data_IF_424284021601
#
_entry.id   IF_424284021601
#
_cell.length_a   1.000
_cell.length_b   1.000
_cell.length_c   1.000
_cell.angle_alpha   90.00
_cell.angle_beta   90.00
_cell.angle_gamma   90.00
#
_symmetry.space_group_name_H-M   'P 1'
#
loop_
_entity.id
_entity.type
_entity.pdbx_description
1 polymer ?
#
# COMPACT_ATOMS: atom_id res chain seq x y z
N UNK A 1 -15.29 3.63 -20.37
CA UNK A 1 -14.25 4.49 -20.04
C UNK A 1 -15.35 6.08 -20.58
N UNK A 2 -15.29 6.32 -21.64
CA UNK A 2 -16.16 7.42 -22.43
C UNK A 2 -14.49 8.10 -23.32
N UNK A 3 -13.95 7.06 -23.80
CA UNK A 3 -13.27 7.08 -24.41
C UNK A 3 -13.58 7.88 -26.50
N UNK A 4 -14.48 7.42 -26.21
CA UNK A 4 -14.87 7.43 -27.64
C UNK A 4 -15.83 9.05 -27.76
N UNK A 5 -15.87 9.85 -26.75
CA UNK A 5 -16.86 10.57 -26.69
C UNK A 5 -16.46 11.57 -27.98
N UNK A 6 -17.46 11.44 -28.54
CA UNK A 6 -17.81 12.46 -29.76
C UNK A 6 -18.72 13.15 -29.73
N UNK A 7 -18.52 14.32 -29.74
CA UNK A 7 -19.50 15.57 -29.47
C UNK A 7 -21.21 15.76 -29.87
N UNK A 8 -21.30 14.61 -30.81
CA UNK A 8 -22.83 13.89 -31.13
C UNK A 8 -23.62 13.11 -30.42
N UNK A 9 -22.47 12.45 -29.72
CA UNK A 9 -23.06 11.11 -28.55
C UNK A 9 -24.31 11.80 -27.55
N UNK A 10 -25.41 11.30 -27.48
CA UNK A 10 -26.45 11.79 -26.78
C UNK A 10 -25.94 11.89 -25.26
N UNK A 11 -26.37 12.27 -24.37
CA UNK A 11 -25.92 12.82 -23.12
C UNK A 11 -26.28 11.55 -21.96
N UNK A 12 -27.24 10.66 -22.62
CA UNK A 12 -27.62 8.86 -21.89
C UNK A 12 -26.45 8.05 -22.64
N UNK A 13 -25.65 8.34 -23.95
CA UNK A 13 -24.91 7.16 -24.38
C UNK A 13 -22.89 7.46 -23.79
N UNK A 14 -23.29 8.95 -22.95
CA UNK A 14 -21.65 8.94 -22.16
C UNK A 14 -21.31 8.63 -21.34
N UNK A 15 -20.00 8.22 -20.90
CA UNK A 15 -19.69 7.16 -20.27
C UNK A 15 -19.09 7.85 -18.88
N UNK A 16 -18.50 6.63 -18.39
CA UNK A 16 -18.65 7.77 -16.76
C UNK A 16 -17.73 8.76 -16.42
N UNK A 17 -16.26 9.03 -17.47
CA UNK A 17 -15.47 9.89 -17.03
C UNK A 17 -16.28 11.10 -17.55
N UNK A 18 -16.77 11.42 -18.85
CA UNK A 18 -17.12 12.75 -18.66
C UNK A 18 -18.25 12.94 -17.66
N UNK A 19 -18.80 11.92 -17.85
CA UNK A 19 -20.09 12.45 -16.40
C UNK A 19 -19.86 12.92 -14.82
N UNK A 20 -18.70 12.12 -14.54
CA UNK A 20 -17.93 12.41 -13.11
C UNK A 20 -17.59 14.01 -13.46
N UNK A 21 -16.92 14.39 -14.57
CA UNK A 21 -16.10 15.31 -14.83
C UNK A 21 -17.18 16.61 -14.56
N UNK A 22 -18.25 16.86 -15.69
CA UNK A 22 -19.32 17.25 -15.41
C UNK A 22 -19.82 17.78 -13.83
N UNK A 23 -20.06 16.24 -13.36
CA UNK A 23 -20.39 16.80 -11.65
C UNK A 23 -19.67 17.40 -10.98
N UNK A 24 -18.17 17.03 -10.64
CA UNK A 24 -17.16 18.09 -10.46
C UNK A 24 -16.86 19.31 -10.44
N UNK A 25 -16.92 19.36 -11.80
CA UNK A 25 -16.72 21.02 -12.28
C UNK A 25 -18.27 21.36 -11.46
N UNK A 26 -19.11 21.19 -11.67
CA UNK A 26 -20.05 21.76 -11.23
C UNK A 26 -20.38 21.87 -9.72
N UNK A 27 -20.17 20.81 -9.09
CA UNK A 27 -19.67 21.25 -7.90
C UNK A 27 -18.46 22.29 -7.14
N UNK A 28 -17.51 21.55 -7.79
CA UNK A 28 -16.54 22.82 -7.52
C UNK A 28 -16.99 24.49 -7.52
N UNK A 29 -17.79 24.64 -8.99
CA UNK A 29 -18.41 26.18 -9.09
C UNK A 29 -19.46 26.47 -8.04
N UNK A 30 -20.29 25.18 -7.14
CA UNK A 30 -21.38 25.50 -5.89
C UNK A 30 -20.98 26.84 -4.98
N UNK A 31 -21.94 27.62 -4.62
CA UNK A 31 -21.97 28.68 -3.66
C UNK A 31 -21.34 27.69 -2.50
N UNK A 32 -21.40 26.69 -1.76
CA UNK A 32 -20.52 25.90 -0.51
C UNK A 32 -19.01 26.04 -0.85
N UNK A 33 -18.73 26.25 -2.20
CA UNK A 33 -17.18 25.96 -2.12
C UNK A 33 -16.30 27.33 -2.81
N UNK A 34 -17.06 28.36 -2.84
CA UNK A 34 -16.52 29.38 -3.57
C UNK A 34 -15.49 29.96 -2.98
N UNK A 35 -15.22 29.98 -1.35
CA UNK A 35 -14.15 30.25 -0.72
C UNK A 35 -12.57 29.13 -0.69
N UNK A 36 -12.99 28.04 -1.48
CA UNK A 36 -11.98 27.55 -1.33
C UNK A 36 -10.97 27.43 -3.18
N UNK A 37 -9.70 27.11 -3.15
CA UNK A 37 -9.28 27.20 -4.22
C UNK A 37 -9.10 25.92 -4.54
N UNK A 38 -9.38 25.38 -5.98
CA UNK A 38 -8.95 24.27 -6.73
C UNK A 38 -7.76 24.47 -7.85
N UNK A 39 -6.90 23.10 -7.88
CA UNK A 39 -6.03 22.67 -8.96
C UNK A 39 -6.30 21.51 -9.34
N UNK A 40 -6.60 20.86 -10.52
CA UNK A 40 -7.02 20.16 -10.83
C UNK A 40 -5.90 19.56 -11.58
N UNK A 41 -5.77 18.19 -11.86
CA UNK A 41 -4.06 17.78 -12.87
C UNK A 41 -4.76 16.70 -13.03
N UNK A 42 -4.25 15.87 -14.43
CA UNK A 42 -4.66 14.39 -15.04
C UNK A 42 -3.39 14.15 -15.74
N UNK A 43 -3.23 12.63 -15.42
CA UNK A 43 -2.46 12.13 -15.79
C UNK A 43 -3.01 10.56 -16.42
N UNK A 44 -2.42 9.80 -17.31
CA UNK A 44 -3.17 8.93 -18.18
C UNK A 44 -1.84 7.89 -18.61
N UNK A 45 -2.38 6.98 -18.13
CA UNK A 45 -0.60 5.96 -17.97
C UNK A 45 -1.67 4.66 -18.82
N UNK A 46 -0.97 4.00 -19.59
CA UNK A 46 -0.76 2.51 -20.29
C UNK A 46 -0.20 1.28 -19.88
N UNK A 47 -0.58 -0.10 -19.33
CA UNK A 47 0.04 -0.97 -18.80
C UNK A 47 0.16 -2.12 -19.71
N UNK A 48 1.33 -2.22 -20.52
CA UNK A 48 1.21 -3.09 -21.85
C UNK A 48 2.62 -4.03 -21.74
N UNK A 49 1.96 -5.34 -21.41
CA UNK A 49 3.55 -5.98 -20.95
C UNK A 49 3.81 -5.96 -20.35
N UNK A 50 3.72 -5.19 -19.02
CA UNK A 50 4.31 -5.36 -17.74
C UNK A 50 5.11 -3.81 -18.02
N UNK A 51 5.37 -3.25 -18.77
CA UNK A 51 5.56 -1.82 -19.41
C UNK A 51 4.16 -0.58 -18.76
N UNK A 52 5.21 0.24 -18.66
CA UNK A 52 4.22 1.10 -18.22
C UNK A 52 4.69 2.64 -18.89
N UNK A 53 3.89 2.67 -19.71
CA UNK A 53 3.94 4.19 -20.84
C UNK A 53 2.80 5.03 -20.84
N UNK A 54 3.44 6.38 -20.76
CA UNK A 54 2.38 7.67 -20.64
C UNK A 54 2.06 8.29 -21.68
N UNK A 55 0.54 8.34 -21.95
CA UNK A 55 0.16 8.48 -23.01
C UNK A 55 -0.30 9.79 -23.24
N UNK A 56 0.01 10.88 -22.04
CA UNK A 56 -0.05 12.02 -22.15
C UNK A 56 1.35 12.54 -23.00
N UNK A 57 2.47 12.09 -22.69
CA UNK A 57 3.95 12.48 -22.72
C UNK A 57 4.03 13.02 -24.18
N UNK A 58 4.51 14.25 -24.37
CA UNK A 58 4.93 14.86 -25.66
C UNK A 58 5.90 13.86 -26.37
N UNK A 59 6.72 13.25 -25.71
CA UNK A 59 8.27 12.78 -25.96
C UNK A 59 7.98 11.65 -27.06
N UNK A 60 8.42 11.53 -28.12
CA UNK A 60 8.83 10.41 -28.99
C UNK A 60 10.12 9.26 -28.57
N UNK A 61 9.84 7.90 -29.22
CA UNK A 61 10.55 7.18 -28.93
C UNK A 61 11.62 6.97 -27.69
N UNK A 62 13.01 6.66 -27.42
CA UNK A 62 13.65 6.67 -26.42
C UNK A 62 14.23 7.54 -25.50
N UNK A 63 13.72 9.04 -25.81
CA UNK A 63 13.87 10.04 -25.03
C UNK A 63 12.40 10.01 -24.03
N UNK A 64 11.22 9.27 -23.60
CA UNK A 64 10.26 9.33 -22.94
C UNK A 64 10.59 8.87 -21.61
N UNK A 65 10.68 9.74 -20.76
CA UNK A 65 11.07 9.51 -18.66
C UNK A 65 10.45 8.43 -18.83
N UNK A 66 11.29 7.16 -18.23
CA UNK A 66 10.77 5.69 -18.08
C UNK A 66 9.58 6.06 -16.63
N UNK A 67 8.72 5.68 -16.75
CA UNK A 67 7.88 6.03 -15.66
C UNK A 67 8.19 4.65 -14.32
N UNK A 68 8.09 5.21 -13.25
CA UNK A 68 8.59 4.00 -12.21
C UNK A 68 8.01 3.93 -11.15
N UNK A 69 7.89 3.87 -10.31
CA UNK A 69 6.83 2.90 -9.23
C UNK A 69 7.55 3.87 -7.95
N UNK A 70 7.29 4.49 -7.43
CA UNK A 70 8.16 4.79 -5.92
C UNK A 70 7.29 4.84 -4.40
N UNK A 71 7.45 4.10 -3.38
CA UNK A 71 6.56 4.27 -2.25
C UNK A 71 7.35 5.49 -1.44
N UNK A 72 6.17 6.55 -0.88
CA UNK A 72 6.68 7.30 -0.27
C UNK A 72 6.77 6.73 0.98
N UNK A 73 7.78 7.82 1.96
CA UNK A 73 7.93 7.58 3.85
C UNK A 73 6.22 7.12 4.19
N UNK A 74 5.49 7.42 4.06
CA UNK A 74 4.19 6.80 4.61
C UNK A 74 3.86 5.82 3.72
N UNK A 75 4.64 4.94 2.78
CA UNK A 75 4.03 3.90 1.82
C UNK A 75 3.30 3.99 0.89
N UNK A 76 2.86 5.55 0.47
CA UNK A 76 2.04 5.85 -0.45
C UNK A 76 2.64 5.16 -1.59
N UNK A 77 2.36 5.51 -3.03
CA UNK A 77 2.71 5.21 -4.42
C UNK A 77 2.49 6.47 -5.06
N UNK A 78 3.66 6.57 -5.03
CA UNK A 78 4.31 8.07 -5.84
C UNK A 78 4.81 7.41 -7.30
N UNK A 79 4.30 8.45 -8.50
CA UNK A 79 4.85 7.95 -9.65
C UNK A 79 6.38 9.21 -10.18
N UNK A 80 6.97 8.57 -10.21
CA UNK A 80 7.88 9.44 -10.98
C UNK A 80 8.32 9.59 -12.59
N UNK A 81 8.13 10.55 -13.30
CA UNK A 81 8.29 10.59 -14.90
C UNK A 81 6.66 10.42 -15.53
N UNK A 82 5.58 10.41 -14.51
CA UNK A 82 4.51 10.40 -15.08
C UNK A 82 4.30 12.19 -15.45
N UNK A 83 3.59 12.52 -16.78
CA UNK A 83 3.56 13.83 -16.92
C UNK A 83 1.64 13.93 -16.60
N UNK A 84 1.91 15.03 -15.60
CA UNK A 84 0.80 15.54 -14.94
C UNK A 84 0.29 17.26 -16.05
N UNK A 85 -0.59 16.90 -16.52
CA UNK A 85 -1.09 18.04 -17.20
C UNK A 85 -2.26 18.80 -16.26
N UNK A 86 -2.09 20.14 -15.91
CA UNK A 86 -3.14 21.15 -15.48
C UNK A 86 -4.47 20.93 -16.17
N UNK A 87 -5.73 21.32 -15.61
CA UNK A 87 -6.91 21.47 -16.26
C UNK A 87 -7.71 22.28 -15.53
N UNK A 88 -8.57 23.33 -16.57
CA UNK A 88 -9.28 23.87 -15.69
C UNK A 88 -10.83 24.10 -16.34
N UNK A 89 -10.79 22.88 -17.50
CA UNK A 89 -12.57 22.79 -18.19
C UNK A 89 -12.69 21.46 -18.03
N UNK A 90 -14.17 20.96 -18.29
CA UNK A 90 -14.30 19.77 -18.71
C UNK A 90 -13.60 19.29 -19.84
N UNK A 91 -13.67 20.41 -21.02
CA UNK A 91 -13.22 20.01 -22.05
C UNK A 91 -11.96 19.79 -22.58
N UNK A 92 -11.10 20.50 -21.67
CA UNK A 92 -9.66 20.03 -21.28
C UNK A 92 -9.62 19.07 -20.81
N UNK A 93 -10.21 18.32 -19.99
CA UNK A 93 -10.32 16.65 -19.65
C UNK A 93 -10.55 15.75 -20.77
N UNK A 94 -11.82 16.12 -21.65
CA UNK A 94 -12.02 15.16 -22.33
C UNK A 94 -11.27 15.42 -23.69
N UNK A 95 -10.09 16.55 -24.01
CA UNK A 95 -9.97 17.04 -24.93
C UNK A 95 -8.08 16.37 -24.37
N UNK A 96 -7.71 15.89 -23.43
CA UNK A 96 -6.48 15.33 -22.91
C UNK A 96 -6.99 13.77 -23.02
N UNK A 97 -8.18 13.40 -22.55
CA UNK A 97 -8.79 12.16 -22.58
C UNK A 97 -8.49 11.88 -23.85
N UNK A 98 -9.06 12.15 -24.97
CA UNK A 98 -9.48 11.83 -26.05
C UNK A 98 -7.92 12.00 -26.80
N UNK A 99 -7.04 12.60 -26.88
CA UNK A 99 -5.33 12.66 -26.96
C UNK A 99 -4.87 11.53 -26.73
N UNK A 100 -4.90 11.07 -25.55
CA UNK A 100 -4.34 9.82 -24.75
C UNK A 100 -5.04 8.50 -25.37
N UNK A 101 -5.74 8.48 -25.49
CA UNK A 101 -6.66 7.32 -26.41
C UNK A 101 -6.52 7.00 -27.65
N UNK A 102 -5.89 8.20 -28.79
CA UNK A 102 -5.63 8.24 -30.03
C UNK A 102 -4.22 7.69 -29.58
N UNK A 103 -3.25 7.94 -29.11
CA UNK A 103 -2.00 7.80 -29.03
C UNK A 103 -2.13 6.32 -28.31
N UNK A 104 -2.85 5.77 -27.30
CA UNK A 104 -3.46 4.14 -27.02
C UNK A 104 -3.61 3.44 -28.65
N UNK A 105 -4.48 4.18 -29.38
CA UNK A 105 -4.47 3.18 -30.47
C UNK A 105 -3.73 3.31 -31.27
N UNK A 106 -3.16 4.29 -31.72
CA UNK A 106 -1.42 4.68 -33.04
C UNK A 106 -0.50 3.38 -32.75
N UNK A 107 -0.06 2.77 -31.18
CA UNK A 107 0.42 2.07 -30.94
C UNK A 107 -0.22 0.44 -31.25
N UNK A 108 -1.49 0.58 -31.98
CA UNK A 108 -2.07 -0.80 -32.10
C UNK A 108 -1.68 -0.69 -33.63
N UNK A 109 -0.54 -1.29 -34.34
CA UNK A 109 -0.53 -1.30 -35.82
C UNK A 109 -1.81 -2.38 -35.84
N UNK A 110 -1.79 -2.41 -37.45
CA UNK A 110 -3.69 -3.17 -38.01
C UNK A 110 -3.64 -4.32 -38.23
N UNK A 111 -2.58 -4.69 -36.89
CA UNK A 111 -2.27 -6.69 -36.84
C UNK A 111 -2.89 -6.97 -35.65
N UNK A 112 -2.85 -6.26 -34.51
CA UNK A 112 -3.09 -6.38 -33.02
C UNK A 112 -4.00 -5.76 -32.39
N UNK A 113 -5.13 -6.28 -31.79
CA UNK A 113 -5.98 -5.50 -31.55
C UNK A 113 -6.11 -5.13 -29.88
N UNK A 114 -4.65 -4.58 -30.13
CA UNK A 114 -4.10 -4.39 -28.54
C UNK A 114 -4.62 -3.45 -27.60
N UNK A 115 -5.94 -2.76 -27.63
CA UNK A 115 -7.19 -1.95 -26.76
C UNK A 115 -7.68 -3.57 -25.81
N UNK A 116 -7.37 -4.08 -25.91
CA UNK A 116 -7.66 -5.58 -25.38
C UNK A 116 -7.20 -6.11 -24.70
N UNK A 117 -5.89 -5.48 -24.50
CA UNK A 117 -4.73 -6.57 -24.09
C UNK A 117 -3.97 -5.58 -23.13
N UNK A 118 -4.37 -4.04 -22.92
CA UNK A 118 -3.34 -3.39 -22.00
C UNK A 118 -4.15 -2.62 -21.23
N UNK A 119 -4.31 -2.44 -19.77
CA UNK A 119 -4.76 -2.01 -18.52
C UNK A 119 -4.31 -0.13 -19.11
N UNK A 120 -5.17 0.54 -18.89
CA UNK A 120 -5.52 1.83 -18.90
C UNK A 120 -5.92 2.41 -17.72
N UNK A 121 -5.21 3.46 -16.75
CA UNK A 121 -5.64 4.16 -16.03
C UNK A 121 -5.49 5.69 -16.26
N UNK A 122 -6.82 6.08 -16.29
CA UNK A 122 -6.71 7.73 -16.08
C UNK A 122 -6.89 8.50 -15.02
N UNK A 123 -6.23 8.99 -14.39
CA UNK A 123 -5.94 9.59 -13.41
C UNK A 123 -6.62 11.40 -13.07
N UNK A 124 -7.26 11.62 -11.78
CA UNK A 124 -7.64 13.06 -11.85
C UNK A 124 -7.03 13.10 -10.20
N UNK A 125 -6.18 14.12 -10.55
CA UNK A 125 -5.80 14.97 -8.96
C UNK A 125 -6.07 15.83 -8.74
N UNK A 126 -6.71 16.36 -7.64
CA UNK A 126 -7.28 17.34 -7.23
C UNK A 126 -7.21 17.81 -5.75
N UNK A 127 -6.23 18.77 -5.81
CA UNK A 127 -5.93 20.01 -4.60
C UNK A 127 -6.64 21.17 -4.63
N UNK A 128 -7.18 20.58 -3.19
CA UNK A 128 -7.75 21.74 -2.56
C UNK A 128 -7.59 22.21 -1.42
N UNK A 129 -7.28 23.81 -1.17
CA UNK A 129 -6.96 24.64 0.03
C UNK A 129 -8.39 24.90 0.65
N UNK A 130 -8.29 24.59 1.41
CA UNK A 130 -9.03 25.57 2.53
C UNK A 130 -9.13 26.56 2.99
N UNK A 131 -9.28 27.66 3.44
CA UNK A 131 -9.04 28.60 4.38
C UNK A 131 -9.76 28.00 5.61
N UNK A 132 -9.21 27.86 6.79
CA UNK A 132 -9.44 27.95 8.64
C UNK A 132 -8.97 29.01 9.38
N UNK A 133 -9.66 29.95 8.93
CA UNK A 133 -9.26 31.51 9.92
C UNK A 133 -10.55 30.56 11.33
N UNK A 134 -9.92 30.95 12.16
CA UNK A 134 -9.82 30.79 13.49
C UNK A 134 -11.41 31.99 13.81
N UNK A 135 -12.59 31.31 14.15
CA UNK A 135 -13.82 32.16 14.22
C UNK A 135 -13.94 32.55 15.70
N UNK A 136 -12.76 32.50 16.75
CA UNK A 136 -12.93 32.76 18.19
C UNK A 136 -12.45 33.36 19.00
N UNK A 137 -11.54 34.23 19.62
CA UNK A 137 -11.09 35.02 20.49
C UNK A 137 -10.18 36.06 19.71
N UNK A 138 -10.46 37.19 19.84
CA UNK A 138 -9.66 38.81 19.57
C UNK A 138 -8.55 38.79 20.57
N UNK A 139 -7.36 38.11 20.27
CA UNK A 139 -6.03 38.33 21.35
C UNK A 139 -4.90 37.72 20.42
N UNK A 140 -4.51 38.02 18.79
CA UNK A 140 -3.08 37.84 18.58
C UNK A 140 -3.27 37.29 17.39
N UNK A 141 -2.46 37.62 16.44
CA UNK A 141 -2.39 37.88 14.46
C UNK A 141 -1.74 36.23 14.49
N UNK A 142 -2.53 35.05 14.80
CA UNK A 142 -2.13 33.80 14.58
C UNK A 142 -1.91 33.60 12.63
N UNK A 143 -1.07 32.90 12.39
CA UNK A 143 -0.65 33.24 10.81
C UNK A 143 -1.68 32.52 10.20
N UNK A 144 -2.48 32.75 8.88
CA UNK A 144 -3.61 32.21 8.04
C UNK A 144 -3.28 30.83 8.14
N UNK A 145 -3.86 30.28 8.11
CA UNK A 145 -4.05 28.78 8.48
C UNK A 145 -4.50 28.16 7.01
N UNK A 146 -3.63 27.63 5.88
CA UNK A 146 -4.60 26.91 4.78
C UNK A 146 -4.44 25.13 5.34
N UNK A 147 -5.09 24.62 4.92
CA UNK A 147 -5.47 22.91 5.00
C UNK A 147 -5.69 22.55 3.49
N UNK A 148 -4.06 21.98 2.96
CA UNK A 148 -4.16 21.15 1.75
C UNK A 148 -4.96 19.96 1.80
N UNK A 149 -6.26 19.58 1.05
CA UNK A 149 -6.50 18.59 0.58
C UNK A 149 -6.23 17.99 -0.40
N UNK A 150 -5.80 16.86 -0.67
CA UNK A 150 -5.82 16.55 -1.68
C UNK A 150 -6.78 14.78 -2.14
N UNK A 151 -7.35 14.81 -3.22
CA UNK A 151 -7.57 13.94 -3.67
C UNK A 151 -7.41 13.55 -4.98
N UNK A 152 -7.88 12.04 -5.07
CA UNK A 152 -6.78 11.46 -6.34
C UNK A 152 -8.56 10.67 -6.62
N UNK A 153 -8.79 10.68 -8.16
CA UNK A 153 -10.43 9.95 -8.88
C UNK A 153 -9.11 8.66 -10.13
N UNK A 154 -9.26 7.57 -9.65
CA UNK A 154 -8.35 6.74 -10.62
C UNK A 154 -10.03 5.39 -11.72
N UNK A 155 -9.70 6.50 -12.94
CA UNK A 155 -10.59 5.29 -13.73
C UNK A 155 -9.86 4.43 -14.28
N UNK A 156 -9.75 3.03 -14.08
CA UNK A 156 -8.94 1.62 -14.53
C UNK A 156 -10.10 1.23 -15.47
N UNK A 157 -9.79 1.11 -16.63
CA UNK A 157 -9.79 0.51 -17.99
C UNK A 157 -9.00 -1.08 -17.90
N UNK A 158 -9.91 -2.38 -17.29
CA UNK A 158 -8.86 -3.37 -17.50
C UNK A 158 -8.67 -3.97 -18.74
N UNK A 159 -7.63 -4.56 -18.94
CA UNK A 159 -7.70 -6.13 -20.23
C UNK A 159 -8.56 -7.01 -20.17
N UNK A 160 -9.05 -7.50 -21.51
CA UNK A 160 -9.70 -8.71 -21.14
C UNK A 160 -9.92 -9.73 -20.55
N UNK A 161 -10.77 -10.35 -19.78
CA UNK A 161 -10.59 -11.09 -18.53
C UNK A 161 -10.38 -12.77 -19.08
N UNK A 162 -10.77 -12.46 -20.38
CA UNK A 162 -10.88 -13.95 -21.18
C UNK A 162 -9.52 -14.51 -21.28
N UNK A 163 -9.55 -15.77 -20.91
CA UNK A 163 -8.28 -16.46 -20.92
C UNK A 163 -7.75 -17.18 -22.54
N UNK A 164 -6.35 -16.82 -22.68
CA UNK A 164 -5.91 -16.96 -24.13
C UNK A 164 -6.69 -18.68 -23.92
N UNK A 165 -7.59 -19.41 -24.44
CA UNK A 165 -7.64 -20.57 -25.16
C UNK A 165 -6.83 -21.03 -25.97
N UNK A 166 -5.53 -22.05 -25.05
CA UNK A 166 -3.67 -22.49 -25.85
C UNK A 166 -4.34 -22.40 -27.54
N UNK A 167 -3.93 -20.85 -27.84
CA UNK A 167 -3.85 -20.54 -29.34
C UNK A 167 -2.45 -21.27 -30.08
N UNK A 168 -2.58 -21.88 -30.95
CA UNK A 168 -1.76 -22.63 -31.55
C UNK A 168 -0.44 -21.72 -32.21
N UNK A 169 -0.43 -20.19 -31.53
CA UNK A 169 0.53 -19.22 -31.97
C UNK A 169 1.70 -19.37 -31.09
N UNK A 170 2.74 -20.04 -31.95
CA UNK A 170 4.23 -19.93 -31.20
C UNK A 170 4.81 -19.12 -31.45
N UNK A 171 5.64 -18.47 -30.17
CA UNK A 171 6.65 -17.46 -30.01
C UNK A 171 5.87 -16.35 -29.06
N UNK A 172 6.64 -15.09 -29.86
CA UNK A 172 6.60 -13.97 -28.98
C UNK A 172 5.06 -13.72 -28.22
N UNK A 173 3.97 -14.29 -29.25
CA UNK A 173 2.65 -14.13 -29.58
C UNK A 173 2.07 -14.67 -27.94
N UNK A 174 2.72 -15.82 -27.57
CA UNK A 174 2.24 -16.51 -26.10
C UNK A 174 2.82 -16.00 -25.36
N UNK A 175 4.11 -15.32 -25.28
CA UNK A 175 4.89 -14.75 -24.02
C UNK A 175 4.04 -13.12 -23.83
N UNK A 176 3.50 -12.37 -24.75
CA UNK A 176 2.70 -11.34 -24.59
C UNK A 176 1.38 -11.69 -24.07
N UNK A 177 0.49 -13.20 -24.17
CA UNK A 177 -0.41 -13.31 -23.68
C UNK A 177 -0.26 -13.78 -22.55
N UNK A 178 0.85 -14.54 -21.87
CA UNK A 178 1.20 -14.54 -20.82
C UNK A 178 1.56 -13.76 -20.32
N UNK A 179 2.15 -12.61 -20.31
CA UNK A 179 2.00 -11.22 -19.75
C UNK A 179 0.97 -10.43 -19.54
N UNK A 180 -0.15 -10.68 -19.93
CA UNK A 180 -1.08 -9.35 -19.95
C UNK A 180 -1.77 -10.27 -18.91
N UNK A 181 -2.17 -11.41 -18.90
CA UNK A 181 -3.00 -12.77 -18.06
C UNK A 181 -2.09 -12.81 -16.72
N UNK A 182 -0.89 -12.41 -16.62
CA UNK A 182 0.13 -11.43 -15.13
C UNK A 182 -0.10 -11.25 -14.60
N UNK A 183 -0.75 -9.73 -14.96
CA UNK A 183 -1.49 -8.75 -14.32
C UNK A 183 -2.46 -8.86 -13.59
N UNK A 184 -3.55 -9.46 -14.80
CA UNK A 184 -4.85 -9.97 -14.06
C UNK A 184 -4.54 -11.30 -13.62
N UNK A 185 -3.80 -12.30 -13.53
CA UNK A 185 -3.65 -13.12 -12.02
C UNK A 185 -3.40 -12.55 -10.85
N UNK A 186 -2.13 -11.60 -10.62
CA UNK A 186 -1.76 -11.24 -9.70
C UNK A 186 -2.73 -10.56 -9.23
N UNK A 187 -3.61 -9.53 -9.76
CA UNK A 187 -4.92 -8.78 -9.27
C UNK A 187 -5.33 -9.79 -8.51
N UNK A 188 -5.99 -11.00 -9.14
CA UNK A 188 -6.83 -12.08 -8.59
C UNK A 188 -6.12 -12.85 -7.57
N UNK A 189 -5.23 -12.82 -7.62
CA UNK A 189 -4.35 -13.33 -6.06
C UNK A 189 -4.77 -12.13 -4.99
N UNK A 190 -4.36 -11.08 -4.97
CA UNK A 190 -4.51 -9.83 -4.00
C UNK A 190 -5.85 -9.89 -3.71
N UNK A 191 -6.82 -9.96 -4.85
CA UNK A 191 -8.53 -10.01 -4.46
C UNK A 191 -8.75 -11.00 -3.64
N UNK A 192 -8.21 -12.21 -3.78
CA UNK A 192 -8.77 -13.45 -2.77
C UNK A 192 -8.02 -13.66 -1.31
N UNK A 193 -6.65 -13.08 -1.45
CA UNK A 193 -6.22 -13.11 -0.38
C UNK A 193 -7.13 -12.20 0.76
N UNK A 194 -7.47 -10.94 0.01
CA UNK A 194 -7.90 -9.63 0.92
C UNK A 194 -9.51 -10.44 1.08
N UNK A 195 -10.03 -11.22 0.13
CA UNK A 195 -11.41 -11.15 0.65
C UNK A 195 -12.34 -12.50 0.88
N UNK A 196 -11.22 -12.97 1.70
CA UNK A 196 -10.94 -14.59 2.35
C UNK A 196 -11.15 -14.37 3.72
N UNK A 197 -12.05 -14.29 4.64
CA UNK A 197 -11.57 -13.83 6.00
C UNK A 197 -10.87 -14.72 6.85
N UNK A 198 -10.97 -16.27 6.17
CA UNK A 198 -9.81 -17.00 7.07
C UNK A 198 -8.64 -16.59 6.57
N UNK A 199 -8.17 -16.36 5.16
CA UNK A 199 -6.99 -16.07 4.40
C UNK A 199 -6.50 -14.45 5.16
N UNK A 200 -7.05 -13.51 5.03
CA UNK A 200 -6.88 -12.54 5.83
C UNK A 200 -6.61 -12.44 7.10
N UNK A 201 -6.54 -13.34 8.08
CA UNK A 201 -6.00 -13.73 8.85
C UNK A 201 -4.61 -14.59 9.35
N UNK A 202 -4.48 -14.83 8.41
CA UNK A 202 -3.37 -16.03 8.53
C UNK A 202 -2.25 -15.67 7.70
N UNK A 203 -2.72 -14.73 6.64
CA UNK A 203 -2.15 -13.92 5.31
C UNK A 203 -1.08 -12.57 5.55
N UNK A 204 -0.11 -12.85 6.45
CA UNK A 204 0.66 -11.60 7.09
C UNK A 204 1.35 -10.72 5.51
N UNK A 205 1.30 -11.53 4.43
CA UNK A 205 1.72 -10.63 2.90
C UNK A 205 0.68 -10.55 1.92
N UNK A 206 0.43 -9.28 1.76
CA UNK A 206 -0.70 -9.81 0.36
C UNK A 206 0.73 -8.91 -1.03
N UNK A 207 0.01 -10.14 -2.15
CA UNK A 207 1.46 -9.92 -3.42
C UNK A 207 0.75 -8.51 -3.94
N UNK A 208 1.05 -7.87 -3.64
CA UNK A 208 0.86 -6.41 -4.39
C UNK A 208 2.27 -6.25 -5.81
N UNK A 209 3.23 -6.50 -4.95
CA UNK A 209 4.63 -6.47 -6.00
C UNK A 209 4.59 -7.57 -7.11
N UNK A 210 3.59 -8.81 -7.37
CA UNK A 210 3.69 -9.62 -8.34
C UNK A 210 3.34 -9.00 -10.10
N UNK A 211 2.77 -8.00 -10.01
CA UNK A 211 2.58 -6.83 -10.95
C UNK A 211 2.68 -5.43 -10.99
N UNK A 212 2.78 -5.03 -11.91
CA UNK A 212 2.78 -3.28 -11.75
C UNK A 212 1.41 -2.69 -12.02
N UNK A 213 0.22 -3.48 -11.73
CA UNK A 213 -0.90 -2.96 -11.93
C UNK A 213 -1.58 -3.15 -10.32
N UNK A 214 -0.92 -4.27 -9.87
CA UNK A 214 -1.28 -4.33 -8.35
C UNK A 214 -0.72 -3.32 -7.64
N UNK A 215 0.58 -3.08 -7.54
CA UNK A 215 1.26 -2.13 -7.22
C UNK A 215 0.48 -0.97 -7.48
N UNK A 216 0.30 -0.27 -8.40
CA UNK A 216 -1.02 1.39 -8.79
C UNK A 216 -1.91 0.99 -7.89
N UNK A 217 -2.55 -0.15 -8.07
CA UNK A 217 -4.08 -0.18 -7.37
C UNK A 217 -3.82 -0.74 -5.91
N UNK A 218 -2.67 -0.18 -5.05
CA UNK A 218 -2.49 -0.86 -4.18
C UNK A 218 -3.15 -0.55 -3.41
N UNK A 219 -3.49 1.42 -3.01
CA UNK A 219 -3.75 1.77 -1.96
C UNK A 219 -5.35 1.70 -2.51
N UNK A 220 -6.14 0.95 -3.40
CA UNK A 220 -7.59 1.01 -4.12
C UNK A 220 -7.95 -0.49 -3.59
N UNK A 221 -6.94 -0.79 -3.29
CA UNK A 221 -7.23 -2.71 -2.80
C UNK A 221 -6.56 -2.85 -0.90
N UNK A 222 -7.74 -2.92 -0.51
CA UNK A 222 -7.09 -2.50 1.28
C UNK A 222 -6.56 -1.68 1.97
N UNK A 223 -6.49 -0.40 0.59
CA UNK A 223 -6.05 0.85 1.57
C UNK A 223 -6.79 1.64 1.61
N UNK A 224 -6.14 2.88 1.67
CA UNK A 224 -6.90 4.26 1.72
C UNK A 224 -7.67 4.92 0.45
N UNK A 225 -8.71 4.02 -0.02
CA UNK A 225 -9.23 4.66 -1.10
C UNK A 225 -10.87 3.90 -0.86
N UNK A 226 -11.63 4.83 -1.38
CA UNK A 226 -13.62 4.13 -2.09
C UNK A 226 -12.92 3.92 -3.46
N UNK A 227 -13.17 2.57 -3.42
CA UNK A 227 -13.38 1.91 -4.74
C UNK A 227 -14.88 1.26 -5.08
N UNK A 228 -15.04 1.29 -6.54
CA UNK A 228 -16.22 0.72 -7.34
C UNK A 228 -15.95 0.04 -7.95
N UNK A 229 -16.51 -1.57 -8.30
CA UNK A 229 -15.65 -2.30 -9.33
C UNK A 229 -16.98 -2.32 -9.96
N UNK A 230 -17.04 -2.65 -11.74
CA UNK A 230 -18.05 -2.65 -12.24
C UNK A 230 -17.47 -3.77 -13.04
N UNK A 231 -18.34 -4.73 -12.76
CA UNK A 231 -18.15 -6.22 -13.55
C UNK A 231 -19.14 -6.42 -14.77
N UNK A 232 -18.37 -5.97 -16.00
CA UNK A 232 -18.99 -6.07 -17.76
C UNK A 232 -18.87 -7.52 -17.71
N UNK A 233 -20.32 -8.15 -18.10
CA UNK A 233 -20.66 -9.77 -18.46
C UNK A 233 -21.60 -9.63 -19.46
N UNK A 234 -21.15 -10.54 -20.71
CA UNK A 234 -22.04 -11.08 -21.53
C UNK A 234 -23.11 -11.89 -21.87
N UNK A 235 -24.89 -11.43 -22.29
CA UNK A 235 -25.30 -12.71 -21.90
C UNK A 235 -25.10 -13.53 -23.16
N UNK A 236 -24.27 -13.57 -23.93
CA UNK A 236 -24.20 -14.63 -24.56
C UNK A 236 -23.77 -16.04 -24.24
N UNK A 237 -24.13 -17.15 -24.70
CA UNK A 237 -24.28 -18.53 -23.95
C UNK A 237 -22.60 -18.60 -24.08
N UNK A 238 -22.10 -18.74 -25.50
CA UNK A 238 -20.56 -18.78 -25.52
C UNK A 238 -19.72 -18.14 -24.71
N UNK A 239 -20.32 -17.63 -23.91
CA UNK A 239 -19.55 -16.51 -23.14
C UNK A 239 -20.06 -17.10 -21.82
N UNK A 240 -20.58 -17.91 -21.30
CA UNK A 240 -21.05 -18.11 -20.36
C UNK A 240 -20.01 -18.41 -19.07
N UNK A 241 -18.95 -19.39 -19.49
CA UNK A 241 -17.58 -19.58 -18.51
C UNK A 241 -16.99 -18.37 -18.12
N UNK A 242 -17.06 -17.22 -18.80
CA UNK A 242 -16.08 -16.02 -18.29
C UNK A 242 -17.31 -15.24 -17.77
N UNK A 243 -18.40 -15.25 -18.55
CA UNK A 243 -19.45 -14.68 -17.23
C UNK A 243 -19.66 -15.03 -15.62
N UNK A 244 -19.42 -16.32 -15.78
CA UNK A 244 -19.28 -16.98 -14.49
C UNK A 244 -18.10 -16.79 -13.74
N UNK A 245 -17.09 -16.37 -14.36
CA UNK A 245 -15.12 -16.52 -13.59
C UNK A 245 -15.43 -14.83 -13.61
N UNK A 246 -16.36 -13.91 -14.65
CA UNK A 246 -16.18 -12.35 -13.95
C UNK A 246 -16.74 -12.26 -12.27
N UNK A 247 -18.56 -13.04 -12.58
CA UNK A 247 -18.66 -12.73 -11.34
C UNK A 247 -18.37 -13.18 -9.96
N UNK A 248 -17.52 -14.76 -10.33
CA UNK A 248 -17.59 -15.43 -9.15
C UNK A 248 -16.13 -13.99 -8.58
N UNK A 249 -15.29 -13.37 -9.31
CA UNK A 249 -14.17 -12.62 -9.26
C UNK A 249 -14.86 -11.26 -8.78
N UNK A 250 -15.70 -10.62 -8.86
CA UNK A 250 -16.93 -9.79 -8.61
C UNK A 250 -17.02 -9.79 -6.92
N UNK A 251 -17.89 -11.07 -6.67
CA UNK A 251 -18.27 -11.80 -5.75
C UNK A 251 -16.75 -12.18 -4.52
N UNK A 252 -16.08 -11.81 -4.88
CA UNK A 252 -14.56 -11.85 -4.31
C UNK A 252 -13.88 -10.55 -3.70
N UNK A 253 -13.90 -9.90 -4.66
CA UNK A 253 -13.91 -8.47 -4.63
C UNK A 253 -14.68 -7.46 -3.19
N UNK A 254 -16.07 -8.08 -4.08
CA UNK A 254 -17.61 -7.31 -2.54
C UNK A 254 -16.46 -7.14 -1.23
N UNK A 255 -15.64 -8.45 -1.25
CA UNK A 255 -15.78 -8.42 0.62
C UNK A 255 -14.55 -8.17 0.91
N UNK A 256 -13.77 -7.20 0.05
CA UNK A 256 -12.62 -6.32 0.39
C UNK A 256 -13.28 -5.03 1.05
N UNK A 257 -12.12 -5.26 2.77
CA UNK A 257 -12.73 -3.53 3.35
C UNK A 257 -11.40 -2.62 3.25
N UNK A 258 -12.12 -1.65 2.61
CA UNK A 258 -10.92 -0.37 2.76
C UNK A 258 -11.08 0.92 3.86
N UNK A 259 -10.07 1.07 4.17
CA UNK A 259 -9.99 2.09 5.35
C UNK A 259 -9.68 3.53 4.47
N UNK A 260 -10.72 4.20 4.43
CA UNK A 260 -11.03 5.82 3.72
C UNK A 260 -10.65 6.25 4.88
N UNK A 261 -9.59 7.37 4.53
CA UNK A 261 -9.43 8.51 5.46
C UNK A 261 -9.19 9.97 4.67
N UNK A 262 -9.33 10.75 5.39
CA UNK A 262 -9.50 12.11 3.98
C UNK A 262 -7.87 12.58 4.69
N UNK A 263 -7.47 12.36 3.36
CA UNK A 263 -5.64 13.21 2.94
C UNK A 263 -6.03 14.85 3.13
N UNK A 264 -5.42 15.08 4.59
CA UNK A 264 -5.62 16.77 4.82
C UNK A 264 -3.91 16.63 5.25
N UNK A 265 -3.52 18.06 4.85
CA UNK A 265 -2.03 18.53 4.57
C UNK A 265 -1.64 20.25 5.25
N UNK A 266 -1.29 20.11 6.42
CA UNK A 266 -1.44 21.46 6.36
C UNK A 266 -0.39 22.09 5.58
N UNK A 267 -0.51 23.15 5.13
CA UNK A 267 0.61 24.04 4.00
C UNK A 267 1.59 24.32 4.56
N UNK A 268 2.99 23.72 4.24
CA UNK A 268 4.34 23.79 4.62
C UNK A 268 4.72 22.90 5.28
N UNK A 269 3.97 21.63 5.27
CA UNK A 269 5.02 20.18 6.09
C UNK A 269 5.88 19.54 5.11
N UNK A 270 6.06 20.07 4.08
CA UNK A 270 6.71 19.76 2.28
C UNK A 270 7.79 21.00 2.41
N UNK A 271 7.77 22.41 2.88
CA UNK A 271 8.37 23.09 2.56
C UNK A 271 9.19 23.48 3.69
N UNK A 272 10.76 23.03 3.62
CA UNK A 272 11.87 22.98 4.63
C UNK A 272 11.93 24.70 5.12
N UNK A 273 11.54 25.24 4.46
CA UNK A 273 11.67 27.22 4.80
C UNK A 273 10.75 27.05 6.01
N UNK A 274 9.18 27.14 4.87
CA UNK A 274 8.20 27.03 6.31
C UNK A 274 8.55 26.13 7.59
N UNK A 275 8.82 25.14 7.23
CA UNK A 275 9.07 24.34 8.85
C UNK A 275 10.05 25.04 9.65
N UNK A 276 11.47 25.43 9.23
CA UNK A 276 12.43 26.03 9.52
C UNK A 276 11.49 27.56 10.37
N UNK A 277 10.93 28.49 9.29
CA UNK A 277 10.28 29.65 10.11
C UNK A 277 9.45 29.03 10.91
N UNK A 278 8.68 27.78 10.92
CA UNK A 278 7.88 27.68 12.24
C UNK A 278 8.53 27.37 13.50
N UNK A 279 9.44 26.37 13.27
CA UNK A 279 10.07 25.60 14.32
C UNK A 279 10.93 27.05 15.02
N UNK A 280 11.69 28.04 14.37
CA UNK A 280 12.10 29.58 14.52
C UNK A 280 11.48 30.19 15.88
N UNK A 281 9.91 30.62 14.60
CA UNK A 281 8.62 31.15 15.93
C UNK A 281 8.60 30.39 16.99
N UNK A 282 8.14 29.50 17.25
CA UNK A 282 7.73 27.99 18.28
C UNK A 282 8.77 28.59 19.55
N UNK A 283 9.99 28.93 19.05
CA UNK A 283 11.53 28.95 19.70
C UNK A 283 11.11 30.24 20.78
N UNK A 284 11.03 31.52 19.74
CA UNK A 284 10.93 32.54 20.07
C UNK A 284 9.39 32.66 21.41
N UNK A 285 8.49 32.01 20.92
CA UNK A 285 7.28 32.29 21.63
C UNK A 285 7.82 31.27 22.93
N UNK A 286 7.95 30.52 22.63
CA UNK A 286 8.51 29.66 24.01
C UNK A 286 8.97 30.27 25.13
N UNK A 287 10.53 31.19 24.19
CA UNK A 287 11.47 31.92 25.17
C UNK A 287 10.68 32.59 25.90
N UNK A 288 9.88 33.59 24.95
CA UNK A 288 9.04 34.52 25.69
C UNK A 288 7.70 34.12 26.72
N UNK A 289 7.10 32.76 26.75
CA UNK A 289 6.00 32.88 27.27
C UNK A 289 7.71 32.03 28.76
N UNK A 290 8.45 31.68 28.47
CA UNK A 290 9.08 31.32 29.64
C UNK A 290 9.89 32.33 30.55
N UNK A 291 10.10 33.60 30.17
CA UNK A 291 10.72 35.05 30.96
C UNK A 291 9.41 35.28 31.40
N UNK A 292 7.73 35.66 30.79
CA UNK A 292 6.48 35.62 31.04
C UNK A 292 6.26 35.44 32.19
N UNK A 293 6.16 34.00 32.51
CA UNK A 293 6.52 33.43 33.68
C UNK A 293 7.37 33.24 35.08
N UNK A 294 8.19 33.87 34.69
CA UNK A 294 9.82 34.49 35.21
C UNK A 294 9.39 35.78 36.04
N UNK A 295 8.84 36.48 35.03
CA UNK A 295 8.17 37.97 35.86
C UNK A 295 7.27 38.16 36.54
N UNK A 296 6.00 37.03 36.07
CA UNK A 296 4.53 36.69 36.98
C UNK A 296 5.78 35.84 38.63
N UNK A 297 6.41 35.33 38.91
CA UNK A 297 6.62 34.94 39.78
C UNK A 297 7.16 36.12 40.95
N UNK A 298 7.94 36.90 40.31
CA UNK A 298 8.59 38.57 40.97
C UNK A 298 7.48 39.61 41.58
N UNK A 299 6.08 39.39 41.76
CA UNK A 299 4.87 40.12 41.84
C UNK A 299 3.99 39.92 43.08
N UNK A 300 4.13 38.19 43.51
CA UNK A 300 3.27 37.52 44.29
C UNK A 300 3.93 36.77 45.75
N UNK A 301 5.23 37.27 45.77
CA UNK A 301 6.06 36.77 46.80
C UNK A 301 5.77 37.58 47.96
N UNK A 302 4.50 37.45 49.20
CA UNK A 302 4.68 37.98 50.40
C UNK A 302 3.86 37.19 51.05
N UNK A 303 3.27 35.74 50.53
CA UNK A 303 2.62 34.57 51.84
C UNK A 303 2.94 33.45 51.17
N UNK A 304 3.79 32.79 51.14
CA UNK A 304 4.51 31.12 50.96
C UNK A 304 5.35 31.02 51.29
N UNK A 305 5.78 31.12 52.39
CA UNK A 305 7.70 30.40 52.50
C UNK A 305 7.50 29.36 52.99
N UNK A 306 6.39 28.14 52.68
CA UNK A 306 6.78 26.79 53.51
C UNK A 306 6.52 25.92 52.19
N UNK A 307 6.10 26.24 51.10
CA UNK A 307 5.91 25.65 49.91
C UNK A 307 7.22 25.90 48.91
N UNK A 308 7.56 27.33 48.72
CA UNK A 308 8.63 27.79 47.99
C UNK A 308 9.80 27.05 48.10
N UNK A 309 10.04 26.37 49.11
CA UNK A 309 11.52 25.88 49.63
C UNK A 309 11.72 24.17 49.24
N UNK A 310 10.26 23.60 49.35
CA UNK A 310 10.21 22.23 49.02
C UNK A 310 10.03 22.22 47.46
N UNK A 311 9.54 22.95 46.38
CA UNK A 311 9.81 22.92 45.22
C UNK A 311 10.65 23.05 44.19
N UNK A 312 11.95 24.21 45.58
CA UNK A 312 13.12 24.67 44.95
C UNK A 312 13.91 23.40 45.26
N UNK A 313 13.74 22.77 46.41
CA UNK A 313 14.93 21.20 46.48
C UNK A 313 14.29 20.45 45.72
N UNK A 314 13.23 20.30 45.03
CA UNK A 314 12.92 19.69 44.06
C UNK A 314 13.17 19.83 42.94
N UNK A 315 13.06 21.57 41.93
CA UNK A 315 14.12 21.51 41.15
C UNK A 315 14.90 21.36 40.90
N UNK A 316 16.44 21.36 42.03
CA UNK A 316 17.71 21.07 42.40
C UNK A 316 18.07 20.06 42.11
N UNK A 317 17.08 19.03 42.47
CA UNK A 317 16.68 17.51 42.41
C UNK A 317 16.83 17.15 41.05
N UNK A 318 15.77 17.65 40.24
CA UNK A 318 15.47 17.20 38.65
C UNK A 318 16.55 18.15 38.16
N UNK A 319 16.96 19.40 38.25
CA UNK A 319 17.89 19.75 37.76
C UNK A 319 19.54 18.97 37.86
N UNK A 320 19.88 18.49 39.00
CA UNK A 320 20.37 17.51 39.47
C UNK A 320 20.38 16.48 38.32
N UNK A 321 19.68 15.40 38.41
CA UNK A 321 18.89 14.24 38.25
C UNK A 321 18.93 14.28 36.20
N UNK A 322 18.24 15.37 35.54
CA UNK A 322 18.49 15.87 34.40
C UNK A 322 19.93 15.95 33.74
N UNK A 323 21.20 16.81 34.73
CA UNK A 323 22.20 16.62 34.40
C UNK A 323 23.43 15.70 34.56
N UNK A 324 22.66 14.79 35.53
CA UNK A 324 23.17 13.19 35.26
C UNK A 324 23.23 12.44 34.42
N UNK A 325 21.52 12.70 33.83
CA UNK A 325 21.40 11.80 32.60
C UNK A 325 21.56 12.07 31.52
N UNK A 326 21.83 13.47 31.39
CA UNK A 326 22.27 14.38 30.29
C UNK A 326 23.79 13.92 29.56
N UNK A 327 24.68 13.53 31.23
CA UNK A 327 26.11 13.54 31.14
C UNK A 327 26.57 11.96 31.19
N UNK A 328 25.24 10.99 31.49
CA UNK A 328 24.94 9.62 31.14
C UNK A 328 25.10 9.53 29.21
N UNK A 329 23.90 10.39 29.06
CA UNK A 329 23.45 10.64 27.75
C UNK A 329 25.12 11.28 26.64
N UNK A 330 25.48 11.75 27.31
CA UNK A 330 26.96 12.18 26.90
C UNK A 330 27.70 11.23 26.67
N UNK A 331 27.72 10.69 27.90
CA UNK A 331 28.97 9.82 27.93
C UNK A 331 28.88 8.25 27.10
N UNK A 332 27.36 7.87 26.90
CA UNK A 332 27.26 6.71 26.30
C UNK A 332 27.01 7.61 24.71
N UNK A 333 26.50 8.37 24.32
CA UNK A 333 26.88 8.63 23.11
C UNK A 333 28.21 8.87 22.73
N UNK A 334 29.04 9.49 23.28
CA UNK A 334 30.93 9.55 23.08
C UNK A 334 31.44 8.35 23.13
N UNK A 335 30.60 6.96 24.11
CA UNK A 335 31.24 5.89 23.95
C UNK A 335 30.38 5.31 22.56
N UNK A 336 29.22 5.38 22.12
CA UNK A 336 29.06 5.24 20.59
C UNK A 336 29.62 6.25 19.89
N UNK A 337 30.13 7.14 19.56
CA UNK A 337 30.78 7.76 18.77
C UNK A 337 32.02 7.50 18.99
N UNK A 338 32.94 6.83 20.02
CA UNK A 338 34.31 6.28 19.89
C UNK A 338 34.33 4.90 19.62
N UNK A 339 32.87 4.36 19.53
CA UNK A 339 32.61 3.18 18.41
C UNK A 339 32.60 3.28 17.24
N UNK A 340 31.75 4.26 16.98
CA UNK A 340 31.76 4.82 15.52
C UNK A 340 32.79 4.95 14.97
N UNK A 341 33.71 5.77 15.41
CA UNK A 341 35.22 6.60 15.32
C UNK A 341 36.30 5.56 15.41
N UNK A 342 36.26 4.09 16.23
CA UNK A 342 36.84 3.18 16.36
C UNK A 342 36.53 2.18 14.82
N UNK A 343 35.23 2.47 14.56
CA UNK A 343 34.68 1.86 12.74
C UNK A 343 35.61 3.00 11.69
N UNK A 344 35.70 4.03 12.08
CA UNK A 344 35.77 5.13 11.27
C UNK A 344 37.41 5.54 11.23
N UNK A 345 38.35 5.14 12.47
CA UNK A 345 39.49 5.36 12.53
C UNK A 345 40.31 4.32 11.76
N UNK A 346 39.88 3.41 11.27
CA UNK A 346 40.39 2.22 10.55
C UNK A 346 40.13 2.59 9.06
N UNK A 347 38.78 3.86 8.82
CA UNK A 347 38.73 4.40 7.53
C UNK A 347 39.74 5.36 6.97
N UNK A 348 40.36 6.01 7.76
CA UNK A 348 41.17 7.56 7.60
C UNK A 348 42.10 8.06 7.91
N UNK A 349 43.23 7.23 8.33
CA UNK A 349 44.39 7.89 7.81
C UNK A 349 45.57 7.14 7.39
N UNK A 350 45.60 6.56 5.78
CA UNK A 350 45.76 6.66 4.74
C UNK A 350 46.03 7.42 3.73
N UNK A 351 47.05 8.81 4.05
CA UNK A 351 47.28 9.63 3.38
C UNK A 351 48.14 10.73 4.43
N UNK A 352 49.34 9.64 4.87
CA UNK A 352 51.04 10.48 5.01
C UNK A 352 51.80 9.12 5.43
N UNK A 353 52.62 9.13 4.83
CA UNK A 353 54.35 8.60 4.71
C UNK A 353 54.52 6.92 5.91
N UNK A 354 54.87 5.90 5.26
CA UNK A 354 55.98 5.26 5.22
C UNK A 354 56.49 4.67 6.21
N UNK A 355 56.06 4.08 6.90
CA UNK A 355 56.72 3.06 7.84
C UNK A 355 56.13 1.85 9.33
N UNK A 356 54.99 1.58 8.89
CA UNK A 356 54.53 0.78 9.92
C UNK A 356 53.74 -1.11 9.64
N UNK A 357 54.12 -1.45 8.41
CA UNK A 357 54.09 -2.32 7.68
C UNK A 357 54.37 -4.05 7.86
N UNK A 358 55.16 -3.88 9.26
CA UNK A 358 55.71 -5.35 9.50
C UNK A 358 55.27 -5.86 11.41
N UNK A 359 54.37 -4.67 11.65
CA UNK A 359 53.44 -5.64 12.86
C UNK A 359 52.13 -6.12 12.58
N UNK A 360 51.75 -5.70 11.68
CA UNK A 360 50.24 -5.78 11.66
C UNK A 360 49.97 -7.08 10.79
N UNK A 361 51.22 -7.28 10.04
CA UNK A 361 51.01 -8.98 9.48
C UNK A 361 51.18 -10.02 9.85
N UNK A 362 52.22 -9.90 11.17
CA UNK A 362 51.45 -11.13 12.29
C UNK A 362 50.62 -11.37 13.12
N UNK A 363 49.90 -10.26 13.27
CA UNK A 363 48.51 -10.06 14.43
C UNK A 363 47.31 -10.57 13.24
N UNK A 364 47.51 -10.07 11.89
CA UNK A 364 46.41 -10.74 11.43
C UNK A 364 46.88 -11.91 10.96
N UNK A 365 48.03 -12.32 10.66
CA UNK A 365 48.08 -14.09 10.24
C UNK A 365 47.76 -14.73 11.68
N UNK A 366 47.57 -14.42 13.03
CA UNK A 366 47.07 -15.09 14.14
C UNK A 366 45.81 -14.99 14.30
N UNK A 367 44.81 -14.02 13.64
CA UNK A 367 43.40 -14.02 14.13
C UNK A 367 43.13 -14.29 12.98
N UNK A 368 43.22 -14.12 11.99
CA UNK A 368 42.29 -14.87 10.73
C UNK A 368 41.86 -16.44 10.54
N UNK A 369 43.00 -17.21 11.33
CA UNK A 369 42.39 -19.00 11.29
C UNK A 369 40.99 -19.03 12.31
N UNK A 370 40.97 -17.64 13.48
CA UNK A 370 40.53 -17.80 14.59
C UNK A 370 38.53 -17.26 13.89
N UNK A 371 39.13 -16.66 13.06
CA UNK A 371 37.78 -15.85 12.50
C UNK A 371 37.11 -17.12 11.38
N UNK A 372 37.93 -17.77 10.74
CA UNK A 372 37.36 -18.77 9.62
C UNK A 372 36.98 -19.85 10.34
N UNK A 373 37.34 -20.45 11.91
CA UNK A 373 36.43 -21.47 12.88
C UNK A 373 35.36 -20.73 13.02
N UNK A 374 35.26 -19.84 13.26
CA UNK A 374 33.75 -19.23 14.06
C UNK A 374 32.93 -18.99 12.88
N UNK A 375 33.26 -18.64 11.59
CA UNK A 375 32.65 -18.68 10.26
C UNK A 375 32.18 -19.41 9.82
N UNK A 376 32.52 -21.08 10.07
CA UNK A 376 32.71 -22.34 9.70
C UNK A 376 31.85 -22.67 11.10
N UNK A 377 31.39 -22.76 12.05
CA UNK A 377 31.19 -23.09 12.54
C UNK A 377 29.29 -22.51 13.02
N UNK A 378 29.79 -20.70 12.50
CA UNK A 378 27.68 -20.72 12.50
C UNK A 378 27.18 -21.19 10.79
N UNK A 379 28.04 -20.99 10.34
CA UNK A 379 27.42 -21.60 9.00
C UNK A 379 27.35 -22.53 9.39
N UNK A 380 27.66 -23.71 10.19
CA UNK A 380 27.13 -25.32 10.40
C UNK A 380 26.04 -24.95 10.97
N UNK A 381 25.99 -24.11 12.07
CA UNK A 381 24.38 -24.33 13.09
C UNK A 381 23.34 -23.60 11.95
N UNK A 382 23.69 -22.55 11.35
CA UNK A 382 22.74 -22.42 10.09
C UNK A 382 21.62 -23.37 9.34
N UNK A 383 22.82 -24.15 8.91
CA UNK A 383 22.60 -25.52 8.24
C UNK A 383 21.82 -26.32 9.25
N UNK A 384 21.69 -26.40 10.62
CA UNK A 384 21.15 -27.73 11.89
C UNK A 384 20.29 -26.75 11.26
N UNK A 385 20.00 -25.70 11.57
CA UNK A 385 18.89 -25.00 11.78
C UNK A 385 17.42 -25.23 10.73
N UNK A 386 18.21 -24.70 9.66
CA UNK A 386 17.39 -24.93 8.35
C UNK A 386 17.17 -26.78 7.84
N UNK A 387 17.21 -27.45 8.43
CA UNK A 387 17.20 -29.28 8.70
C UNK A 387 16.28 -29.03 9.49
N UNK A 388 16.64 -28.84 10.71
CA UNK A 388 15.29 -29.18 11.99
C UNK A 388 14.28 -27.96 11.33
N UNK A 389 14.18 -26.92 10.82
CA UNK A 389 12.93 -26.13 10.03
C UNK A 389 12.27 -27.30 9.19
N UNK A 390 12.76 -27.76 8.27
CA UNK A 390 12.21 -28.62 7.37
C UNK A 390 11.51 -29.79 7.78
N UNK A 391 12.26 -30.42 8.90
CA UNK A 391 11.61 -31.82 9.82
C UNK A 391 10.62 -31.01 9.84
N UNK A 392 10.34 -30.48 10.47
CA UNK A 392 9.40 -30.16 11.24
C UNK A 392 8.42 -29.76 10.50
N UNK A 393 8.75 -28.92 9.07
CA UNK A 393 7.53 -29.05 8.28
C UNK A 393 6.99 -29.87 7.74
N UNK A 394 7.44 -30.69 7.42
CA UNK A 394 7.29 -32.12 7.38
C UNK A 394 6.18 -32.96 7.97
N UNK A 395 6.83 -32.66 9.42
CA UNK A 395 6.00 -33.58 10.43
C UNK A 395 4.82 -33.06 10.55
N UNK A 396 4.44 -31.51 10.81
CA UNK A 396 3.29 -30.98 10.89
C UNK A 396 2.19 -31.35 9.44
N UNK A 397 3.02 -31.52 7.89
CA UNK A 397 2.34 -31.89 6.47
C UNK A 397 1.36 -33.17 6.82
N UNK A 398 2.44 -34.47 7.36
CA UNK A 398 2.00 -35.21 7.85
C UNK A 398 0.86 -35.38 8.87
N UNK A 399 1.02 -34.67 10.18
CA UNK A 399 0.21 -34.72 11.24
C UNK A 399 -1.59 -34.22 10.57
N UNK A 400 -1.21 -33.12 9.54
CA UNK A 400 -2.63 -32.58 8.91
C UNK A 400 -3.55 -33.65 8.29
N UNK A 401 -2.38 -34.51 7.28
CA UNK A 401 -2.97 -36.03 6.58
C UNK A 401 -3.05 -36.86 7.16
N UNK A 402 -2.78 -37.47 9.05
CA UNK A 402 -3.28 -37.89 9.76
C UNK A 402 -4.96 -37.32 10.36
N UNK A 403 -4.66 -36.53 10.56
CA UNK A 403 -5.69 -35.54 11.17
C UNK A 403 -7.20 -35.67 9.92
N UNK A 404 -6.66 -35.22 9.06
CA UNK A 404 -7.39 -35.86 7.66
C UNK A 404 -8.51 -36.92 7.77
N UNK A 405 -7.47 -38.19 7.60
CA UNK A 405 -7.63 -39.45 7.75
C UNK A 405 -8.92 -39.62 9.00
N UNK A 406 -8.52 -39.32 10.04
CA UNK A 406 -9.01 -40.07 11.41
C UNK A 406 -10.87 -38.92 11.15
N UNK A 407 -10.81 -37.68 10.53
CA UNK A 407 -12.23 -37.11 10.35
C UNK A 407 -13.11 -38.30 9.20
N UNK A 408 -12.35 -38.74 8.39
CA UNK A 408 -13.15 -39.00 6.89
C UNK A 408 -13.81 -40.66 7.37
N UNK A 409 -12.57 -40.96 8.88
CA UNK A 409 -12.80 -42.28 8.73
C UNK A 409 -14.06 -42.34 10.51
N UNK A 410 -14.34 -40.79 10.90
CA UNK A 410 -15.21 -41.10 11.74
C UNK A 410 -16.74 -40.72 11.04
N UNK A 411 -16.68 -39.90 10.25
CA UNK A 411 -18.01 -39.77 9.12
C UNK A 411 -18.09 -41.19 8.70
N UNK A 412 -17.46 -41.96 7.83
CA UNK A 412 -18.21 -43.70 7.72
C UNK A 412 -18.00 -44.22 8.80
N UNK A 413 -17.78 -44.31 9.84
CA UNK A 413 -17.98 -44.90 10.98
C UNK A 413 -19.75 -44.30 11.39
N UNK A 414 -19.43 -42.94 11.62
CA UNK A 414 -21.17 -42.27 11.82
C UNK A 414 -22.34 -42.86 10.58
N UNK A 415 -21.96 -42.85 9.46
CA UNK A 415 -22.89 -43.48 8.32
C UNK A 415 -22.69 -45.15 8.42
N UNK A 416 -21.65 -45.49 9.11
CA UNK A 416 -21.97 -47.03 9.18
C UNK A 416 -23.09 -47.70 10.15
N UNK A 417 -22.97 -46.72 11.91
CA UNK A 417 -23.60 -46.54 12.51
C UNK A 417 -25.42 -46.18 12.75
N UNK A 418 -25.53 -45.69 11.20
CA UNK A 418 -26.95 -45.19 11.00
C UNK A 418 -27.70 -45.99 10.58
N UNK A 419 -26.49 -46.69 9.79
CA UNK A 419 -27.03 -48.28 8.45
C UNK A 419 -27.47 -49.20 9.33
N UNK A 420 -26.53 -49.63 10.51
CA UNK A 420 -26.99 -50.46 11.45
C UNK A 420 -28.47 -50.30 12.26
N UNK A 421 -28.72 -49.05 12.62
CA UNK A 421 -29.80 -48.90 13.60
C UNK A 421 -30.95 -48.95 12.02
N UNK A 422 -30.76 -48.54 10.89
CA UNK A 422 -31.70 -48.61 9.93
C UNK A 422 -32.43 -50.17 9.65
N UNK A 423 -31.30 -50.96 9.63
CA UNK A 423 -31.48 -52.12 9.21
C UNK A 423 -31.76 -52.86 10.89
N UNK A 424 -31.54 -52.56 11.84
CA UNK A 424 -31.97 -53.46 13.05
C UNK A 424 -33.72 -53.09 13.17
N UNK A 425 -34.07 -51.36 13.16
CA UNK A 425 -35.67 -51.54 12.57
C UNK A 425 -35.73 -52.26 11.49
N UNK A 426 -35.99 -52.66 10.45
CA UNK A 426 -36.15 -53.09 9.38
C UNK A 426 -36.62 -54.53 9.67
N UNK A 427 -35.15 -55.19 10.66
CA UNK A 427 -35.76 -56.55 10.78
C UNK A 427 -36.84 -57.01 12.15
N UNK A 428 -36.76 -55.26 13.27
CA UNK A 428 -37.53 -55.73 14.24
C UNK A 428 -38.91 -55.57 13.11
N UNK A 429 -39.61 -54.95 12.56
CA UNK A 429 -40.56 -55.17 11.71
C UNK A 429 -40.99 -56.22 11.11
N UNK A 430 -40.07 -56.53 10.47
CA UNK A 430 -40.04 -57.74 9.76
C UNK A 430 -40.81 -59.26 10.65
N UNK A 431 -39.76 -59.13 11.96
CA UNK A 431 -40.03 -60.16 12.83
C UNK A 431 -41.87 -60.11 13.30
N UNK A 432 -41.89 -59.23 14.21
CA UNK A 432 -43.52 -58.40 14.45
C UNK A 432 -44.54 -59.22 12.57
N UNK A 433 -44.12 -58.48 11.71
CA UNK A 433 -44.78 -59.14 10.95
C UNK A 433 -45.18 -60.43 10.55
N UNK A 434 -43.87 -61.43 10.89
CA UNK A 434 -43.69 -62.77 11.09
C UNK A 434 -44.19 -63.12 11.92
N UNK A 435 -44.54 -63.02 13.17
CA UNK A 435 -45.31 -63.35 14.41
C UNK A 435 -46.79 -62.78 14.39
N UNK A 436 -47.46 -61.92 13.88
CA UNK A 436 -48.52 -61.92 13.87
C UNK A 436 -49.34 -62.41 12.02
N UNK A 437 -48.00 -63.10 11.46
CA UNK A 437 -48.96 -63.84 9.96
C UNK A 437 -48.76 -65.56 10.94
N UNK A 438 -48.29 -65.84 11.91
CA UNK A 438 -47.88 -66.98 12.89
C UNK A 438 -49.18 -67.83 13.56
N UNK A 439 -50.15 -66.19 13.98
CA UNK A 439 -50.91 -66.38 14.84
C UNK A 439 -52.54 -66.50 14.15
N UNK A 440 -52.45 -66.22 12.85
CA UNK A 440 -53.53 -66.92 12.11
C UNK A 440 -53.54 -67.96 11.12
#
# INVERSE_FOLDING_TARGET
MGTADNHSIPPESKGIIPRAMQTLFSSMNSLQFKTRKFSLKVSFVEIYNEDLIDLLGESYGDSRPQVTIREDTKGNILWSGLQEMRVNSVDDVMGHLARGSANRQVGATDMNAQSSRSHAIFSVTMIQQKFVGSSTSQSSPRPREYVTVTSKFHFVDLAGSERLKRSAAVGERAKEGISINSGLLALGNVISALGDPNKAKHTTHIPYRDSKLTRLLQDSLGGNAQTLMIACASPAEYNLNETVNTLKYANRARNIKNTATVNQEEVGWHDLEHLQNLVLKLRSEIRSLKTSCISNNATNSTNSNGSNNNLEVQLKQLQRSYSELSQKHAKKSAELAAHQDNFDEMGDTVKKNDKKDHLDASFQEAVEPVIEEYEKSISSLESQLALVRAALNHTETMMHDHEYKLECAEQINEQNKNLIIDLRNKIAQLCEREETAEHY
#
